data_IF_860737497031
#
_entry.id   IF_860737497031
#
_cell.length_a   1.000
_cell.length_b   1.000
_cell.length_c   1.000
_cell.angle_alpha   90.00
_cell.angle_beta   90.00
_cell.angle_gamma   90.00
#
_symmetry.space_group_name_H-M   'P 1'
#
loop_
_entity.id
_entity.type
_entity.pdbx_description
1 polymer ?
#
# COMPACT_ATOMS: atom_id res chain seq x y z
N UNK A 1 6.56 -0.51 -5.88
CA UNK A 1 5.43 -0.78 -5.88
C UNK A 1 4.53 0.23 -6.53
N UNK A 2 3.95 0.45 -7.70
CA UNK A 2 3.16 1.34 -8.18
C UNK A 2 1.82 0.85 -8.45
N UNK A 3 0.83 1.61 -8.09
CA UNK A 3 -0.58 1.78 -8.43
C UNK A 3 -1.45 2.01 -9.74
N UNK A 4 -1.65 0.64 -10.38
CA UNK A 4 -2.21 0.59 -11.68
C UNK A 4 -3.78 1.01 -11.57
N UNK A 5 -4.20 1.75 -12.17
CA UNK A 5 -5.56 2.45 -12.58
C UNK A 5 -6.25 2.30 -13.76
N UNK A 6 -7.50 2.04 -13.98
CA UNK A 6 -8.17 2.31 -14.83
C UNK A 6 -8.53 3.81 -16.11
N UNK A 7 -9.01 3.92 -16.98
CA UNK A 7 -9.02 5.06 -17.60
C UNK A 7 -10.29 5.89 -16.56
N UNK A 8 -10.91 5.68 -15.81
CA UNK A 8 -11.80 6.32 -14.84
C UNK A 8 -11.02 6.44 -13.61
N UNK A 9 -9.85 6.31 -13.67
CA UNK A 9 -8.71 6.35 -12.30
C UNK A 9 -9.42 5.50 -10.89
N UNK A 10 -10.01 4.51 -11.24
CA UNK A 10 -10.76 3.23 -10.00
C UNK A 10 -9.24 2.07 -10.07
N UNK A 11 -8.69 2.30 -8.97
CA UNK A 11 -8.00 1.13 -9.01
C UNK A 11 -8.16 -0.32 -8.42
N UNK A 12 -7.04 -0.55 -9.60
CA UNK A 12 -7.37 -2.53 -10.10
C UNK A 12 -6.69 -2.72 -9.87
N UNK A 13 -5.30 -2.77 -9.43
CA UNK A 13 -4.06 -3.62 -9.13
C UNK A 13 -2.96 -2.63 -8.46
N UNK A 14 -2.18 -3.73 -8.51
CA UNK A 14 -0.31 -2.90 -8.39
C UNK A 14 0.19 -3.37 -8.85
N UNK A 15 1.92 -3.25 -9.35
CA UNK A 15 2.80 -3.82 -9.88
C UNK A 15 4.25 -3.01 -8.92
N UNK A 16 5.02 -4.18 -9.33
CA UNK A 16 6.04 -3.89 -9.08
C UNK A 16 7.68 -3.75 -9.46
N UNK A 17 8.32 -2.69 -9.16
CA UNK A 17 9.38 -2.04 -9.79
C UNK A 17 10.30 -3.06 -10.99
N UNK A 18 10.50 -4.02 -9.80
CA UNK A 18 11.59 -5.20 -10.40
C UNK A 18 10.54 -5.85 -12.05
N UNK A 19 9.42 -6.07 -11.63
CA UNK A 19 8.58 -6.63 -12.93
C UNK A 19 8.16 -6.01 -14.14
N UNK A 20 8.36 -4.59 -13.94
CA UNK A 20 7.97 -4.00 -14.82
C UNK A 20 9.55 -3.87 -15.72
N UNK A 21 10.59 -3.65 -15.04
CA UNK A 21 12.37 -3.75 -15.21
C UNK A 21 12.12 -5.20 -16.27
N UNK A 22 12.25 -6.16 -15.70
CA UNK A 22 12.04 -7.47 -16.31
C UNK A 22 10.87 -7.37 -17.61
N UNK A 23 10.05 -6.71 -18.03
CA UNK A 23 8.99 -6.86 -18.71
C UNK A 23 9.75 -5.64 -20.00
N UNK A 24 10.35 -5.00 -19.48
CA UNK A 24 11.47 -4.35 -19.92
C UNK A 24 12.54 -4.72 -20.86
N UNK A 25 12.81 -5.44 -20.08
CA UNK A 25 14.43 -6.00 -21.01
C UNK A 25 13.74 -7.46 -21.70
N UNK A 26 12.58 -7.90 -21.54
CA UNK A 26 12.42 -8.74 -22.28
C UNK A 26 11.43 -8.37 -23.11
N UNK A 27 11.90 -6.73 -23.75
CA UNK A 27 10.82 -6.06 -25.07
C UNK A 27 9.54 -6.09 -24.36
N UNK A 28 8.63 -6.80 -23.60
CA UNK A 28 6.97 -6.89 -23.15
C UNK A 28 6.38 -5.72 -23.18
N UNK A 29 5.66 -5.36 -23.91
CA UNK A 29 5.03 -3.74 -23.99
C UNK A 29 3.64 -4.13 -23.20
N UNK A 30 3.20 -4.83 -22.90
CA UNK A 30 1.91 -4.99 -22.13
C UNK A 30 2.05 -5.18 -20.22
N UNK A 31 1.73 -5.10 -19.28
CA UNK A 31 1.98 -4.80 -17.90
C UNK A 31 0.89 -6.30 -17.59
N UNK A 32 -0.17 -6.66 -18.24
CA UNK A 32 -1.31 -7.69 -17.66
C UNK A 32 -0.72 -8.69 -16.70
N UNK A 33 0.51 -9.12 -17.60
CA UNK A 33 0.44 -10.40 -16.79
C UNK A 33 1.28 -9.79 -15.41
N UNK A 34 1.48 -8.89 -15.38
CA UNK A 34 2.31 -8.21 -13.71
C UNK A 34 1.83 -7.95 -12.67
N UNK A 35 0.51 -7.18 -13.77
CA UNK A 35 -0.47 -6.36 -12.55
C UNK A 35 -1.01 -7.50 -11.44
N UNK A 36 -0.85 -7.28 -10.37
CA UNK A 36 -1.52 -7.67 -8.85
C UNK A 36 -3.03 -7.59 -9.10
N UNK A 37 -3.87 -8.34 -8.59
CA UNK A 37 -5.40 -7.59 -8.24
C UNK A 37 -5.55 -7.85 -7.23
N UNK A 38 -5.06 -8.23 -6.11
CA UNK A 38 -4.76 -8.52 -4.77
C UNK A 38 -4.60 -7.29 -3.83
N UNK A 39 -5.32 -6.31 -4.14
CA UNK A 39 -4.14 -4.67 -3.42
C UNK A 39 -4.95 -4.31 -2.06
N UNK A 40 -4.60 -3.79 -0.85
CA UNK A 40 -4.75 -3.40 0.32
C UNK A 40 -5.15 -2.31 -0.11
N UNK A 41 -6.70 -1.63 -0.06
CA UNK A 41 -6.88 -0.53 0.11
C UNK A 41 -7.89 0.19 1.46
N UNK A 42 -7.96 1.15 1.31
CA UNK A 42 -8.99 1.43 2.50
C UNK A 42 -9.44 3.09 1.93
N UNK A 43 -10.35 3.63 2.78
CA UNK A 43 -11.15 4.71 2.49
C UNK A 43 -10.07 5.67 3.20
N UNK A 44 -10.73 6.79 2.78
CA UNK A 44 -9.54 8.32 2.74
C UNK A 44 -9.68 8.37 5.04
N UNK A 45 -11.03 8.11 4.81
CA UNK A 45 -11.26 8.71 6.97
C UNK A 45 -11.24 7.31 7.28
N UNK A 46 -10.50 6.46 7.38
CA UNK A 46 -9.93 5.23 7.93
C UNK A 46 -9.10 5.45 8.74
N UNK A 47 -9.28 5.42 9.94
CA UNK A 47 -8.09 5.96 11.33
C UNK A 47 -7.70 4.73 11.30
N UNK A 48 -6.25 5.06 11.76
CA UNK A 48 -4.92 5.02 12.09
C UNK A 48 -4.26 3.26 12.34
N UNK A 49 -5.28 3.17 13.61
CA UNK A 49 -5.37 1.86 14.33
C UNK A 49 -6.05 0.98 13.45
N UNK A 50 -6.91 0.95 12.56
CA UNK A 50 -7.35 0.24 11.53
C UNK A 50 -6.36 0.07 10.31
N UNK A 51 -5.31 0.78 10.15
CA UNK A 51 -4.55 0.88 8.88
C UNK A 51 -3.22 0.12 9.45
N UNK A 52 -2.76 0.18 10.87
CA UNK A 52 -1.38 -0.46 11.30
C UNK A 52 -1.48 -1.83 10.67
N UNK A 53 -2.51 -2.65 11.44
CA UNK A 53 -2.36 -4.25 11.68
C UNK A 53 -2.18 -4.60 10.02
N UNK A 54 -2.55 -3.89 8.85
CA UNK A 54 -2.75 -3.84 7.16
C UNK A 54 -1.63 -3.68 7.17
N UNK A 55 -1.04 -2.99 7.37
CA UNK A 55 0.80 -2.51 6.76
C UNK A 55 1.70 -3.33 7.80
N UNK A 56 1.60 -3.85 8.88
CA UNK A 56 2.48 -4.64 9.68
C UNK A 56 2.23 -6.01 8.60
N UNK A 57 1.32 -6.52 8.34
CA UNK A 57 0.96 -7.56 8.08
C UNK A 57 1.54 -7.90 6.39
N UNK A 58 0.95 -7.06 5.90
CA UNK A 58 1.24 -7.16 3.96
C UNK A 58 2.71 -6.61 3.95
N UNK A 59 3.54 -5.82 4.70
CA UNK A 59 4.79 -4.91 4.65
C UNK A 59 4.67 -4.54 2.97
N UNK A 60 3.44 -3.93 2.44
CA UNK A 60 3.17 -3.22 1.57
C UNK A 60 2.57 -1.87 1.99
N UNK A 61 2.57 -0.66 0.86
CA UNK A 61 1.77 0.60 1.52
C UNK A 61 0.32 0.19 1.03
N UNK A 62 -0.18 0.87 1.72
CA UNK A 62 -2.11 1.01 1.72
C UNK A 62 -2.07 1.89 0.98
N UNK A 63 -3.06 1.60 -0.14
CA UNK A 63 -3.25 2.62 -1.43
C UNK A 63 -4.74 3.15 -0.59
N UNK A 64 -4.93 4.18 -1.02
CA UNK A 64 -6.50 5.00 -0.22
C UNK A 64 -7.34 5.24 -1.45
N UNK A 65 -8.56 4.82 -1.33
CA UNK A 65 -9.66 4.82 -2.53
C UNK A 65 -10.86 6.02 -1.98
N UNK A 66 -11.62 6.24 -2.56
CA UNK A 66 -12.68 6.72 -2.33
C UNK A 66 -14.05 5.53 -2.46
N UNK A 67 -15.37 6.06 -2.06
CA UNK A 67 -16.51 5.07 -2.02
C UNK A 67 -16.34 4.43 -3.31
N UNK A 68 -16.25 5.11 -4.82
CA UNK A 68 -16.35 4.40 -5.86
C UNK A 68 -14.74 3.62 -6.36
N UNK A 69 -13.99 3.32 -5.42
CA UNK A 69 -12.70 2.96 -5.72
C UNK A 69 -11.72 3.68 -6.69
N UNK A 70 -12.07 5.02 -6.46
CA UNK A 70 -11.05 5.87 -7.47
C UNK A 70 -10.16 6.23 -6.29
N UNK A 71 -8.76 6.27 -7.29
CA UNK A 71 -7.81 6.30 -6.37
C UNK A 71 -7.68 7.87 -5.43
N UNK A 72 -7.34 8.15 -4.87
CA UNK A 72 -7.06 9.32 -3.69
C UNK A 72 -5.70 9.40 -3.58
N UNK A 73 -4.74 8.20 -3.14
CA UNK A 73 -3.55 8.68 -2.41
C UNK A 73 -2.95 7.41 -1.91
N UNK A 74 -1.78 7.36 -0.87
CA UNK A 74 -1.00 6.58 -0.62
C UNK A 74 -0.85 6.58 0.38
N UNK A 75 -0.82 5.57 1.56
CA UNK A 75 0.07 5.65 2.83
C UNK A 75 1.35 4.76 2.50
N UNK A 76 2.39 5.38 2.38
CA UNK A 76 3.41 4.49 2.14
C UNK A 76 3.83 3.81 3.52
N UNK A 77 4.88 2.48 3.49
CA UNK A 77 5.37 2.41 4.40
C UNK A 77 6.20 3.31 5.15
N UNK A 78 6.96 4.08 4.58
CA UNK A 78 7.86 5.01 4.95
C UNK A 78 7.25 5.89 6.10
N UNK A 79 5.95 6.50 5.73
CA UNK A 79 5.05 7.37 6.39
C UNK A 79 5.33 6.43 8.09
N UNK A 80 5.17 5.02 8.38
CA UNK A 80 5.05 4.33 9.50
C UNK A 80 6.49 4.31 10.06
N UNK A 81 7.18 4.78 9.60
CA UNK A 81 8.54 4.93 10.03
C UNK A 81 8.48 5.99 10.44
N UNK A 82 8.31 6.97 9.47
CA UNK A 82 8.51 8.37 10.01
C UNK A 82 7.54 8.97 11.37
N UNK A 83 6.38 8.20 11.55
CA UNK A 83 5.87 8.62 12.60
C UNK A 83 6.00 8.41 14.42
N UNK A 84 7.28 7.13 14.29
CA UNK A 84 7.65 6.43 15.60
C UNK A 84 9.17 7.13 15.62
N UNK A 85 10.04 7.72 14.68
CA UNK A 85 10.93 7.76 14.89
C UNK A 85 11.54 8.09 16.16
N UNK A 86 10.33 9.18 16.57
CA UNK A 86 10.90 10.21 17.94
C UNK A 86 10.53 9.35 18.98
N UNK A 87 10.34 8.20 19.10
CA UNK A 87 9.88 7.01 19.92
C UNK A 87 11.22 6.18 19.96
N UNK A 88 11.20 5.63 21.37
CA UNK A 88 12.23 4.52 21.76
C UNK A 88 11.60 3.41 21.28
N UNK A 89 12.56 2.00 21.07
CA UNK A 89 11.71 0.45 20.90
C UNK A 89 10.58 0.19 21.71
N UNK A 90 10.12 0.23 22.64
CA UNK A 90 9.55 -0.01 23.31
C UNK A 90 7.99 0.57 23.37
N UNK A 91 8.18 1.62 22.97
CA UNK A 91 7.16 2.96 22.86
C UNK A 91 6.38 1.91 21.09
N UNK A 92 7.35 2.00 20.09
CA UNK A 92 7.20 1.18 18.88
C UNK A 92 6.60 -0.06 18.76
N UNK A 93 7.06 -0.79 19.48
CA UNK A 93 6.30 -2.18 19.58
C UNK A 93 5.09 -2.37 20.17
N UNK A 94 5.01 -1.13 21.51
CA UNK A 94 3.69 -1.11 22.16
C UNK A 94 2.60 -0.63 20.99
N UNK A 95 2.62 0.32 20.01
CA UNK A 95 2.10 1.10 19.04
C UNK A 95 1.71 -0.08 18.08
N UNK A 96 2.55 -1.12 17.69
CA UNK A 96 2.69 -2.13 16.83
C UNK A 96 1.71 -3.33 17.42
N UNK A 97 1.86 -3.58 18.64
CA UNK A 97 1.23 -4.57 19.72
C UNK A 97 -0.43 -4.12 19.54
N UNK A 98 -0.21 -2.90 20.49
CA UNK A 98 -1.79 -2.59 20.19
C UNK A 98 -2.59 -2.34 19.10
N UNK A 99 -2.03 -2.13 17.70
CA UNK A 99 -2.92 -2.30 16.47
C UNK A 99 -3.14 -3.42 16.53
N UNK A 100 -2.47 -4.43 16.23
CA UNK A 100 -2.29 -5.72 16.05
C UNK A 100 -3.28 -6.61 16.71
N UNK A 101 -3.71 -6.11 18.29
CA UNK A 101 -4.19 -6.52 19.11
C UNK A 101 -6.05 -6.22 18.84
N UNK A 102 -6.23 -5.08 18.24
CA UNK A 102 -7.20 -4.47 17.63
C UNK A 102 -8.23 -5.46 16.30
#
# INVERSE_FOLDING_TARGET
>A
VLPVGDAGNILVGEVRLNDLLKLRKEQIRSIDTVVRHEVHSVLSDTILEDILPLMTRTNSPIWVVNENREFQGVVPLSSLIIEVTGKNKEEINEIIQNAIEL
#
